data_IF_717308580317
#
_entry.id   IF_717308580317
#
_cell.length_a   1.000
_cell.length_b   1.000
_cell.length_c   1.000
_cell.angle_alpha   90.00
_cell.angle_beta   90.00
_cell.angle_gamma   90.00
#
_symmetry.space_group_name_H-M   'P 1'
#
loop_
_entity.id
_entity.type
_entity.pdbx_description
1 polymer ?
#
# COMPACT_ATOMS: atom_id res chain seq x y z
N UNK A 1 6.37 -9.85 15.52
CA UNK A 1 5.67 -9.44 14.41
C UNK A 1 4.40 -10.34 14.13
N UNK A 2 3.05 -9.24 14.25
CA UNK A 2 1.82 -9.84 14.00
C UNK A 2 1.61 -9.81 12.68
N UNK A 3 0.44 -10.99 12.58
CA UNK A 3 -0.09 -11.58 11.18
C UNK A 3 -1.15 -10.04 11.21
N UNK A 4 -1.53 -10.15 9.33
CA UNK A 4 -2.78 -9.57 9.03
C UNK A 4 -4.32 -10.30 9.20
N UNK A 5 -4.76 -9.74 10.91
CA UNK A 5 -6.48 -10.15 10.65
C UNK A 5 -7.11 -8.96 9.78
N UNK A 6 -7.36 -9.77 8.34
CA UNK A 6 -8.05 -9.04 7.29
C UNK A 6 -9.50 -9.39 7.23
N UNK A 7 -10.64 -8.49 6.56
CA UNK A 7 -11.37 -9.19 5.72
C UNK A 7 -11.66 -8.90 3.96
N UNK A 8 -12.86 -8.98 3.44
CA UNK A 8 -13.04 -8.26 2.44
C UNK A 8 -13.48 -7.23 2.36
N UNK A 9 -13.78 -5.86 1.47
CA UNK A 9 -14.66 -4.82 1.86
C UNK A 9 -16.08 -5.18 1.46
N UNK A 10 -16.48 -6.38 0.94
CA UNK A 10 -17.56 -7.06 1.11
C UNK A 10 -18.60 -6.70 2.82
N UNK A 11 -17.35 -7.77 3.57
CA UNK A 11 -17.41 -7.78 4.77
C UNK A 11 -17.67 -6.75 5.48
N UNK A 12 -16.91 -5.34 5.16
CA UNK A 12 -16.76 -3.93 5.70
C UNK A 12 -18.45 -3.70 5.77
N UNK A 13 -18.27 -3.52 4.25
CA UNK A 13 -19.75 -3.46 3.96
C UNK A 13 -20.84 -3.57 4.28
N UNK A 14 -20.85 -4.88 4.52
CA UNK A 14 -22.37 -5.27 5.26
C UNK A 14 -22.06 -5.88 7.34
N UNK A 15 -21.06 -5.66 7.92
CA UNK A 15 -21.27 -5.61 8.89
C UNK A 15 -20.45 -4.61 9.94
N UNK A 16 -19.55 -3.63 9.06
CA UNK A 16 -18.53 -3.04 10.02
C UNK A 16 -19.63 -1.62 10.50
N UNK A 17 -19.83 -1.20 12.08
CA UNK A 17 -20.61 -0.68 12.89
C UNK A 17 -19.61 0.32 13.21
N UNK A 18 -18.64 -0.37 13.63
CA UNK A 18 -17.46 0.99 13.89
C UNK A 18 -16.43 0.57 12.55
N UNK A 19 -15.61 2.43 12.19
CA UNK A 19 -14.39 2.34 11.37
C UNK A 19 -13.83 3.09 11.63
N UNK A 20 -12.06 3.19 11.94
CA UNK A 20 -11.01 4.01 12.28
C UNK A 20 -10.38 4.45 10.44
N UNK A 21 -10.40 5.11 10.46
CA UNK A 21 -9.23 5.87 9.27
C UNK A 21 -8.21 6.38 10.08
N UNK A 22 -6.68 5.88 9.97
CA UNK A 22 -5.63 5.69 10.84
C UNK A 22 -4.69 6.50 9.64
N UNK A 23 -4.01 7.87 9.38
CA UNK A 23 -3.14 8.72 8.72
C UNK A 23 -3.55 8.34 6.97
N UNK A 24 -5.01 8.89 6.91
CA UNK A 24 -5.54 8.54 5.84
C UNK A 24 -6.11 9.21 5.42
N UNK A 25 -6.68 10.14 4.27
CA UNK A 25 -7.43 10.42 3.81
C UNK A 25 -8.28 10.37 2.79
N UNK A 26 -9.33 9.34 2.80
CA UNK A 26 -10.09 8.26 2.18
C UNK A 26 -10.74 9.20 1.11
N UNK A 27 -11.11 10.56 1.41
CA UNK A 27 -12.26 11.82 0.85
C UNK A 27 -11.77 11.88 -0.51
N UNK A 28 -10.11 12.38 -0.23
CA UNK A 28 -9.36 12.39 -1.49
C UNK A 28 -8.60 11.64 -1.95
N UNK A 29 -8.00 10.61 -1.72
CA UNK A 29 -7.48 9.59 -2.11
C UNK A 29 -8.25 8.44 -2.61
N UNK A 30 -9.01 7.88 -2.16
CA UNK A 30 -10.42 7.00 -2.48
C UNK A 30 -11.34 7.42 -2.37
N UNK A 31 -12.22 8.40 -3.45
CA UNK A 31 -13.31 9.43 -3.10
C UNK A 31 -14.32 8.39 -3.27
N UNK A 32 -14.55 7.30 -3.81
CA UNK A 32 -15.97 6.60 -3.52
C UNK A 32 -15.66 5.49 -2.76
N UNK A 33 -15.02 5.21 -1.90
CA UNK A 33 -14.53 4.55 -0.64
C UNK A 33 -15.86 4.35 0.79
N UNK A 34 -16.46 5.60 0.76
CA UNK A 34 -17.44 6.28 1.63
C UNK A 34 -18.66 5.53 0.98
N UNK A 35 -18.49 5.55 0.07
CA UNK A 35 -20.18 5.39 -0.72
C UNK A 35 -20.37 4.09 -1.41
N UNK A 36 -19.27 3.54 -1.84
CA UNK A 36 -19.41 2.28 -2.11
C UNK A 36 -18.96 0.87 -0.89
N UNK A 37 -18.09 1.17 0.25
CA UNK A 37 -18.02 -0.27 1.04
C UNK A 37 -17.98 0.23 2.23
N UNK A 38 -17.89 1.43 2.88
CA UNK A 38 -17.80 1.83 4.18
C UNK A 38 -19.22 2.24 4.66
N UNK A 39 -18.88 4.24 5.07
CA UNK A 39 -19.75 4.33 5.82
C UNK A 39 -21.56 4.56 5.28
N UNK A 40 -21.71 4.64 3.76
CA UNK A 40 -23.07 5.05 3.21
C UNK A 40 -23.81 3.89 2.86
N UNK A 41 -23.27 2.76 2.92
CA UNK A 41 -23.86 1.63 2.35
C UNK A 41 -24.71 1.15 3.36
N UNK A 42 -26.32 0.44 3.03
CA UNK A 42 -26.79 -0.15 4.03
C UNK A 42 -26.72 -1.94 3.48
N UNK A 43 -27.36 -2.58 4.73
CA UNK A 43 -27.09 -4.07 4.42
C UNK A 43 -28.11 -4.33 5.30
N UNK A 44 -28.09 -5.50 5.51
CA UNK A 44 -29.08 -6.31 6.27
C UNK A 44 -29.09 -6.57 7.76
N UNK A 45 -27.42 -6.05 8.23
CA UNK A 45 -26.74 -5.93 9.52
C UNK A 45 -26.74 -4.58 9.88
N UNK A 46 -26.87 -3.77 9.00
CA UNK A 46 -26.62 -2.07 8.89
C UNK A 46 -27.76 -1.98 8.48
N UNK A 47 -29.40 -1.94 7.98
CA UNK A 47 -30.13 -1.20 7.75
C UNK A 47 -30.40 -0.01 7.52
N UNK A 48 -29.95 1.02 8.52
CA UNK A 48 -30.18 2.57 8.52
C UNK A 48 -28.52 2.79 8.03
N UNK A 49 -27.04 2.64 7.21
CA UNK A 49 -26.13 2.70 6.26
C UNK A 49 -25.70 3.50 7.59
N UNK A 50 -25.31 5.05 7.37
CA UNK A 50 -24.44 5.77 7.82
C UNK A 50 -24.77 5.65 9.57
N UNK A 51 -26.08 5.87 9.91
CA UNK A 51 -26.95 6.37 11.08
C UNK A 51 -26.62 5.08 11.77
N UNK A 52 -25.79 3.51 11.03
CA UNK A 52 -25.37 2.12 12.22
C UNK A 52 -23.92 2.24 12.66
N UNK A 53 -23.22 3.42 12.17
CA UNK A 53 -21.85 3.55 11.53
C UNK A 53 -21.14 4.13 12.73
N UNK A 54 -20.74 4.35 13.02
CA UNK A 54 -19.29 5.51 13.63
C UNK A 54 -18.43 5.03 13.28
N UNK A 55 -17.60 6.50 12.50
CA UNK A 55 -16.66 6.81 12.05
C UNK A 55 -15.52 7.53 12.86
N UNK A 56 -14.12 7.03 13.16
CA UNK A 56 -12.87 7.56 13.40
C UNK A 56 -12.20 7.89 12.84
N UNK A 57 -11.90 9.29 12.77
CA UNK A 57 -10.55 9.86 11.71
C UNK A 57 -9.78 10.21 13.18
N UNK A 58 -8.41 9.49 12.52
CA UNK A 58 -6.94 10.07 13.33
C UNK A 58 -5.66 9.89 12.58
N UNK A 59 -5.50 11.77 12.53
CA UNK A 59 -4.68 12.35 11.67
C UNK A 59 -4.00 13.70 12.39
N UNK A 60 -3.25 14.31 11.78
CA UNK A 60 -2.44 15.29 12.28
C UNK A 60 -3.03 16.47 11.90
N UNK A 61 -3.66 16.34 10.51
CA UNK A 61 -4.93 17.48 10.42
C UNK A 61 -6.04 17.51 9.92
N UNK A 62 -6.44 18.43 10.15
CA UNK A 62 -8.32 18.28 9.81
C UNK A 62 -8.57 17.80 8.13
N UNK A 63 -8.68 16.72 7.62
CA UNK A 63 -8.49 16.72 6.23
C UNK A 63 -10.16 16.81 5.44
N UNK A 64 -10.10 16.80 4.89
CA UNK A 64 -11.90 16.66 3.90
C UNK A 64 -12.43 15.55 4.36
N UNK A 65 -11.69 14.10 4.98
CA UNK A 65 -12.27 13.07 5.57
C UNK A 65 -13.14 13.32 7.21
N UNK A 66 -12.38 14.56 7.89
CA UNK A 66 -12.64 15.04 8.74
C UNK A 66 -14.00 15.22 9.08
N UNK A 67 -15.03 15.95 7.78
CA UNK A 67 -16.28 16.40 7.45
C UNK A 67 -17.33 15.04 7.89
N UNK A 68 -16.96 13.90 7.31
CA UNK A 68 -17.64 12.62 7.76
C UNK A 68 -17.15 11.86 8.91
N UNK A 69 -16.40 12.18 9.90
CA UNK A 69 -15.74 11.85 10.92
C UNK A 69 -17.01 11.99 12.12
N UNK A 70 -17.46 11.09 13.02
CA UNK A 70 -18.12 11.27 14.77
C UNK A 70 -16.76 11.45 15.75
N UNK A 71 -15.48 11.46 15.45
CA UNK A 71 -14.51 11.20 16.32
C UNK A 71 -13.69 11.47 15.26
N UNK A 72 -12.42 12.66 15.41
CA UNK A 72 -11.76 12.88 15.29
C UNK A 72 -10.58 13.36 16.25
N UNK A 73 -9.34 12.51 16.39
CA UNK A 73 -8.49 12.41 17.56
C UNK A 73 -7.16 12.87 16.57
N UNK A 74 -6.88 14.48 17.17
CA UNK A 74 -6.05 15.08 16.02
C UNK A 74 -4.42 14.77 17.24
N UNK A 75 -3.73 13.78 16.26
CA UNK A 75 -2.60 12.56 16.92
C UNK A 75 -1.31 14.15 16.36
N UNK A 76 -0.49 14.22 17.70
CA UNK A 76 0.84 15.01 17.32
C UNK A 76 1.77 14.59 16.83
N UNK A 77 1.98 15.29 15.31
CA UNK A 77 3.60 14.46 14.54
C UNK A 77 4.07 13.62 15.04
N UNK A 78 4.13 12.44 14.71
CA UNK A 78 5.27 11.47 15.04
C UNK A 78 5.00 10.67 16.01
N UNK A 79 3.50 10.95 16.57
CA UNK A 79 3.02 10.04 17.93
C UNK A 79 2.01 9.10 17.74
N UNK A 80 2.37 8.76 16.73
CA UNK A 80 1.18 7.76 16.14
C UNK A 80 1.79 6.17 16.84
N UNK A 81 2.50 5.04 16.90
CA UNK A 81 3.26 4.69 17.13
C UNK A 81 2.52 4.66 19.51
N UNK A 82 3.54 5.78 19.32
CA UNK A 82 3.07 5.60 21.07
C UNK A 82 1.84 6.01 21.52
N UNK A 83 0.35 6.58 20.80
CA UNK A 83 -0.86 6.23 20.69
C UNK A 83 -1.33 5.33 21.04
N UNK A 84 -0.78 4.46 19.42
CA UNK A 84 -1.41 2.74 19.36
C UNK A 84 -1.16 2.09 20.64
N UNK A 85 0.40 2.25 21.06
CA UNK A 85 1.07 1.70 22.08
C UNK A 85 -0.09 1.61 23.73
N UNK A 86 -0.31 3.24 23.39
CA UNK A 86 -1.33 3.54 24.86
C UNK A 86 -2.75 2.78 24.61
N UNK A 87 -3.08 2.74 23.56
CA UNK A 87 -4.28 2.44 23.35
C UNK A 87 -4.28 0.71 23.45
N UNK A 88 -3.42 0.15 23.24
CA UNK A 88 -3.69 -1.16 23.29
C UNK A 88 -3.46 -1.67 24.95
N UNK A 89 -2.56 -0.72 25.53
CA UNK A 89 -2.53 -0.57 27.28
C UNK A 89 -3.89 -0.56 28.11
N UNK A 90 -4.24 0.47 27.33
CA UNK A 90 -5.62 0.72 28.02
C UNK A 90 -7.10 -0.26 27.47
N UNK A 91 -7.02 -1.02 26.66
CA UNK A 91 -7.86 -2.05 26.08
C UNK A 91 -7.47 -3.04 26.91
N UNK A 92 -6.31 -3.41 27.60
CA UNK A 92 -5.83 -4.73 28.19
C UNK A 92 -5.98 -3.87 30.12
N UNK A 93 -6.47 -2.84 30.24
CA UNK A 93 -7.00 -2.32 31.70
C UNK A 93 -5.87 -2.24 32.11
N UNK A 94 -4.66 -1.66 31.73
CA UNK A 94 -3.19 -1.31 32.17
C UNK A 94 -2.62 -0.11 32.28
N UNK A 95 -2.38 0.19 33.29
CA UNK A 95 -2.12 1.27 33.59
C UNK A 95 -1.01 2.16 32.49
N UNK A 96 -1.78 3.60 32.43
CA UNK A 96 -0.48 4.07 31.56
C UNK A 96 -0.40 5.68 31.92
N UNK A 97 0.83 5.78 31.92
CA UNK A 97 1.31 7.61 32.60
C UNK A 97 0.39 8.73 31.82
N UNK A 98 -0.04 9.94 32.51
CA UNK A 98 -1.01 11.05 31.99
C UNK A 98 -0.09 11.61 30.81
N UNK A 99 1.68 11.77 31.42
CA UNK A 99 2.13 12.40 30.73
C UNK A 99 2.63 11.88 29.17
N UNK A 100 2.26 10.69 29.35
CA UNK A 100 2.94 9.82 28.41
C UNK A 100 1.58 10.03 27.14
N UNK A 101 0.49 10.27 27.75
CA UNK A 101 -0.73 10.58 26.92
C UNK A 101 -0.74 12.15 26.34
N UNK A 102 -0.11 12.79 27.50
CA UNK A 102 -0.22 14.19 27.12
C UNK A 102 0.45 14.54 25.63
N UNK A 103 1.86 13.75 25.79
CA UNK A 103 2.73 13.64 24.68
C UNK A 103 2.08 13.62 23.17
N UNK A 104 1.14 12.34 23.13
CA UNK A 104 0.40 12.32 21.59
C UNK A 104 -0.61 13.35 21.17
N UNK A 105 -1.19 14.12 22.08
CA UNK A 105 -1.87 15.29 22.10
C UNK A 105 -3.33 15.25 22.01
N UNK A 106 -3.30 13.84 22.55
CA UNK A 106 -5.14 13.57 22.65
C UNK A 106 -5.19 13.27 24.47
N UNK A 107 -6.52 13.80 24.62
CA UNK A 107 -6.70 14.02 26.12
C UNK A 107 -7.30 12.26 26.20
N UNK A 108 -7.07 12.29 27.85
CA UNK A 108 -7.50 10.35 28.36
C UNK A 108 -8.80 10.62 28.27
N UNK A 109 -9.78 11.37 28.38
CA UNK A 109 -11.30 10.78 28.41
C UNK A 109 -11.68 10.54 26.88
N UNK A 110 -11.04 11.23 26.16
CA UNK A 110 -10.90 10.94 24.25
C UNK A 110 -10.72 9.55 24.18
N UNK A 111 -9.30 9.34 24.60
CA UNK A 111 -8.92 7.56 24.29
C UNK A 111 -10.11 6.74 25.37
N UNK A 112 -10.04 6.91 26.51
CA UNK A 112 -11.22 6.14 27.41
C UNK A 112 -12.51 5.94 26.73
N UNK A 113 -13.07 7.28 26.20
CA UNK A 113 -14.30 7.08 25.60
C UNK A 113 -14.43 6.48 24.30
N UNK A 114 -12.66 6.19 23.40
CA UNK A 114 -12.51 5.73 21.93
C UNK A 114 -12.62 4.21 22.54
N UNK A 115 -12.08 3.77 23.61
CA UNK A 115 -11.53 2.34 23.97
C UNK A 115 -12.61 1.47 24.52
N UNK A 116 -13.73 2.55 25.01
CA UNK A 116 -15.37 1.70 24.84
C UNK A 116 -16.03 1.72 24.31
N UNK A 117 -15.96 2.29 23.09
CA UNK A 117 -16.59 2.17 21.78
C UNK A 117 -16.07 0.82 21.12
N UNK A 118 -15.04 1.13 20.75
CA UNK A 118 -14.42 0.18 20.25
C UNK A 118 -14.59 -1.52 20.75
N UNK A 119 -14.47 -1.42 22.39
CA UNK A 119 -14.82 -2.54 23.09
C UNK A 119 -16.55 -2.82 22.91
N UNK A 120 -17.14 -2.15 22.73
CA UNK A 120 -19.39 -2.03 21.95
C UNK A 120 -19.00 -2.17 20.93
N UNK A 121 -18.45 -2.39 20.04
CA UNK A 121 -18.27 -2.25 18.45
C UNK A 121 -19.03 -3.89 18.43
N UNK A 122 -20.00 -4.16 17.09
CA UNK A 122 -20.02 -5.72 16.84
C UNK A 122 -18.86 -6.14 15.61
N UNK A 123 -18.62 -5.16 14.87
CA UNK A 123 -17.26 -5.21 13.86
C UNK A 123 -16.36 -4.29 13.74
N UNK A 124 -15.52 -3.95 14.10
CA UNK A 124 -14.85 -3.23 13.50
C UNK A 124 -13.70 -3.45 13.04
N UNK A 125 -13.14 -2.01 12.20
CA UNK A 125 -12.55 -2.31 10.95
C UNK A 125 -11.96 -1.25 10.94
N UNK A 126 -10.33 -1.17 10.89
CA UNK A 126 -9.40 0.01 11.66
C UNK A 126 -8.53 -0.02 9.37
N UNK A 127 -8.85 0.87 8.81
CA UNK A 127 -8.43 1.06 7.74
C UNK A 127 -7.10 2.70 7.88
N UNK A 128 -5.81 2.10 7.42
CA UNK A 128 -4.44 2.51 7.57
C UNK A 128 -4.06 3.27 5.70
N UNK A 129 -4.07 4.10 6.24
CA UNK A 129 -2.64 5.30 4.94
C UNK A 129 -1.60 5.35 5.52
N UNK A 130 -0.93 6.59 4.43
CA UNK A 130 0.81 6.58 4.11
C UNK A 130 1.05 7.67 5.65
N UNK A 131 0.06 8.27 6.21
CA UNK A 131 0.38 9.05 7.51
C UNK A 131 0.69 8.07 8.18
N UNK A 132 0.22 6.69 8.26
CA UNK A 132 1.13 5.77 9.38
C UNK A 132 2.14 5.48 8.56
N UNK A 133 2.36 4.63 7.64
CA UNK A 133 3.65 4.21 7.11
C UNK A 133 5.07 4.86 6.67
N UNK A 134 4.58 6.16 5.81
CA UNK A 134 5.68 6.81 6.24
C UNK A 134 6.79 7.86 6.96
N UNK A 135 5.62 7.92 7.90
CA UNK A 135 6.11 8.70 9.09
C UNK A 135 7.22 7.73 9.68
N UNK A 136 8.04 8.35 10.82
CA UNK A 136 8.57 8.04 12.07
C UNK A 136 8.08 6.88 12.50
N UNK A 137 8.43 5.81 12.35
CA UNK A 137 8.93 4.77 12.96
C UNK A 137 7.85 3.37 11.49
N UNK A 138 7.76 4.22 10.43
CA UNK A 138 7.31 3.13 9.44
C UNK A 138 6.60 2.33 9.86
N UNK A 139 7.15 0.88 9.28
CA UNK A 139 6.92 0.03 9.30
C UNK A 139 6.59 -0.73 11.01
N UNK A 140 7.03 0.19 11.84
CA UNK A 140 6.56 -0.18 13.38
C UNK A 140 5.50 0.48 13.61
N UNK A 141 4.79 1.67 12.89
CA UNK A 141 3.32 1.77 13.33
C UNK A 141 2.39 1.08 12.81
N UNK A 142 2.67 0.42 11.90
CA UNK A 142 1.63 -0.67 10.91
C UNK A 142 1.68 -1.97 11.46
N UNK A 143 2.79 -2.07 12.26
CA UNK A 143 2.70 -3.56 13.24
C UNK A 143 1.87 -3.08 14.16
N UNK A 144 1.78 -1.99 14.81
CA UNK A 144 1.56 -1.37 16.20
C UNK A 144 -0.45 -1.53 15.87
N UNK A 145 -0.53 -0.96 14.81
CA UNK A 145 -2.41 -0.99 14.72
C UNK A 145 -2.79 -2.37 14.28
N UNK A 146 -2.00 -3.18 13.56
CA UNK A 146 -2.28 -4.83 13.28
C UNK A 146 -2.49 -5.47 14.13
N UNK A 147 -1.39 -4.98 15.55
CA UNK A 147 -1.69 -5.99 16.96
C UNK A 147 -2.48 -5.75 17.37
N UNK A 148 -2.96 -4.04 17.33
CA UNK A 148 -3.69 -3.85 18.46
C UNK A 148 -4.92 -4.33 17.57
N UNK A 149 -5.42 -4.36 16.52
CA UNK A 149 -6.58 -4.96 15.55
C UNK A 149 -6.80 -6.71 16.20
N UNK A 150 -5.59 -7.01 16.40
CA UNK A 150 -5.63 -8.27 16.92
C UNK A 150 -6.05 -8.38 18.19
N UNK A 151 -5.60 -7.68 18.96
CA UNK A 151 -5.65 -7.69 20.48
C UNK A 151 -6.79 -7.24 20.61
N UNK A 152 -7.75 -6.23 20.39
CA UNK A 152 -9.16 -6.29 20.06
C UNK A 152 -10.25 -7.01 19.77
N UNK A 153 -9.43 -8.11 19.47
CA UNK A 153 -10.44 -9.81 19.01
C UNK A 153 -10.69 -10.60 20.24
N UNK A 154 -10.13 -10.08 21.17
CA UNK A 154 -10.46 -10.68 22.69
C UNK A 154 -11.57 -9.94 23.06
N UNK A 155 -12.02 -9.04 22.64
CA UNK A 155 -13.48 -8.07 23.33
C UNK A 155 -14.44 -8.22 22.39
N UNK A 156 -14.13 -7.94 21.07
CA UNK A 156 -15.24 -8.10 19.55
C UNK A 156 -14.20 -7.97 18.36
N UNK A 157 -15.05 -8.38 17.21
CA UNK A 157 -14.12 -8.46 15.63
C UNK A 157 -13.86 -7.23 15.38
N UNK A 158 -12.61 -7.43 15.55
CA UNK A 158 -11.59 -6.78 15.05
C UNK A 158 -10.84 -6.72 13.37
N UNK A 159 -10.81 -6.38 12.54
CA UNK A 159 -9.99 -6.41 11.39
C UNK A 159 -9.02 -4.92 10.62
N UNK A 160 -7.92 -4.94 10.72
CA UNK A 160 -7.11 -4.20 9.90
C UNK A 160 -6.96 -4.21 8.57
N UNK A 161 -6.61 -2.90 7.30
CA UNK A 161 -6.66 -3.18 6.26
C UNK A 161 -5.95 -1.83 5.59
N UNK A 162 -4.88 -2.04 4.89
CA UNK A 162 -3.92 -0.82 4.53
C UNK A 162 -4.63 -0.53 3.52
N UNK A 163 -5.15 1.06 3.36
CA UNK A 163 -5.48 1.75 2.05
C UNK A 163 -4.50 1.96 0.74
N UNK A 164 -4.37 0.76 0.38
CA UNK A 164 -3.39 0.95 -0.75
C UNK A 164 -3.84 1.86 -1.73
N UNK A 165 -2.74 2.40 -2.64
CA UNK A 165 -2.94 3.44 -3.43
C UNK A 165 -3.51 2.73 -4.91
N UNK A 166 -2.61 2.91 -5.46
CA UNK A 166 -2.79 2.15 -7.09
C UNK A 166 -4.09 1.10 -6.66
N UNK A 167 -4.26 1.02 -8.29
CA UNK A 167 -5.55 0.30 -8.79
C UNK A 167 -4.95 -1.17 -8.90
N UNK A 168 -3.61 -1.51 -9.02
CA UNK A 168 -2.86 -2.62 -9.38
C UNK A 168 -1.28 -2.58 -7.79
N UNK A 169 -1.42 -2.02 -7.27
CA UNK A 169 -0.01 -2.34 -6.34
C UNK A 169 -0.32 -3.42 -5.35
N UNK A 170 -1.61 -4.16 -5.03
CA UNK A 170 -1.87 -5.53 -4.62
C UNK A 170 -1.16 -6.53 -5.08
N UNK A 171 -1.49 -6.25 -6.16
CA UNK A 171 -1.09 -7.29 -7.90
C UNK A 171 0.05 -7.98 -8.06
N UNK A 172 1.02 -6.79 -8.22
CA UNK A 172 2.48 -6.89 -7.97
C UNK A 172 2.70 -7.43 -7.08
N UNK A 173 2.20 -7.31 -5.30
CA UNK A 173 2.87 -7.80 -4.57
C UNK A 173 2.40 -9.17 -4.62
N UNK A 174 1.27 -10.12 -4.80
CA UNK A 174 0.50 -11.24 -5.19
C UNK A 174 1.27 -11.99 -5.70
N UNK A 175 1.53 -11.26 -6.91
CA UNK A 175 2.17 -12.18 -8.35
C UNK A 175 3.72 -12.63 -7.99
N UNK A 176 4.42 -11.57 -7.24
CA UNK A 176 5.73 -11.33 -6.64
C UNK A 176 5.76 -13.24 -5.67
N UNK A 177 4.87 -12.62 -4.80
CA UNK A 177 4.67 -13.42 -3.20
C UNK A 177 4.86 -15.38 -4.07
N UNK A 178 4.19 -15.13 -5.01
CA UNK A 178 3.89 -17.05 -5.77
C UNK A 178 4.90 -16.75 -5.93
N UNK A 179 5.52 -16.57 -7.02
CA UNK A 179 6.68 -16.83 -8.50
C UNK A 179 7.96 -16.38 -7.53
N UNK A 180 8.28 -16.02 -6.07
CA UNK A 180 9.27 -15.93 -5.73
C UNK A 180 9.49 -16.27 -4.28
N UNK A 181 8.34 -16.25 -3.18
CA UNK A 181 8.47 -16.71 -2.54
C UNK A 181 8.03 -15.18 -1.59
N UNK A 182 8.30 -14.01 -1.89
CA UNK A 182 8.92 -12.94 -1.34
C UNK A 182 7.51 -11.45 -2.40
N UNK A 183 7.40 -10.43 -1.47
CA UNK A 183 6.40 -9.25 -1.92
C UNK A 183 7.11 -8.16 -2.88
N UNK A 184 8.37 -8.08 -2.54
CA UNK A 184 9.08 -6.41 -3.23
C UNK A 184 10.30 -6.60 -2.80
N UNK A 185 11.61 -5.52 -3.50
CA UNK A 185 12.67 -5.71 -2.68
C UNK A 185 13.46 -7.04 -2.82
N UNK A 186 13.40 -7.58 -4.21
CA UNK A 186 13.94 -9.62 -4.71
C UNK A 186 15.46 -8.98 -5.54
N UNK A 187 16.53 -9.65 -5.04
CA UNK A 187 17.48 -9.43 -6.45
C UNK A 187 17.55 -11.13 -6.97
N UNK A 188 18.11 -11.70 -7.67
CA UNK A 188 17.98 -12.13 -8.43
C UNK A 188 19.60 -12.70 -8.87
N UNK A 189 20.40 -11.84 -8.22
CA UNK A 189 22.10 -11.78 -8.70
C UNK A 189 22.67 -12.99 -8.72
N UNK A 190 22.38 -14.09 -7.75
CA UNK A 190 22.90 -15.14 -7.17
C UNK A 190 22.24 -16.65 -7.55
N UNK A 191 21.22 -16.16 -8.94
CA UNK A 191 20.74 -17.10 -9.72
C UNK A 191 19.31 -17.81 -9.16
N UNK A 192 19.29 -17.26 -7.68
CA UNK A 192 17.45 -17.31 -6.63
C UNK A 192 17.06 -16.18 -5.93
N UNK A 193 15.87 -16.18 -5.83
CA UNK A 193 15.18 -15.00 -4.97
C UNK A 193 15.67 -14.86 -3.73
N UNK A 194 16.58 -13.22 -3.76
CA UNK A 194 16.58 -13.05 -2.32
C UNK A 194 16.21 -11.80 -2.08
N UNK A 195 15.34 -11.82 -0.38
CA UNK A 195 14.50 -10.86 -0.32
C UNK A 195 15.27 -10.08 0.82
N UNK A 196 15.44 -8.55 0.86
CA UNK A 196 16.00 -7.72 2.03
C UNK A 196 15.22 -6.23 1.63
N UNK A 197 14.25 -5.87 2.17
CA UNK A 197 14.08 -4.28 1.91
C UNK A 197 15.01 -3.92 2.75
N UNK A 198 15.20 -2.77 2.12
CA UNK A 198 16.51 -1.46 2.32
C UNK A 198 17.61 -1.90 1.82
N UNK A 199 17.78 -3.46 1.69
CA UNK A 199 18.98 -3.46 0.60
C UNK A 199 18.65 -3.61 -0.97
N UNK A 200 17.46 -4.53 -1.29
CA UNK A 200 16.91 -4.60 -2.71
C UNK A 200 16.03 -3.93 -2.60
N UNK A 201 15.51 -2.43 -2.35
CA UNK A 201 14.33 -1.48 -2.51
C UNK A 201 14.64 -0.27 -3.62
N UNK A 202 14.25 0.00 -4.23
CA UNK A 202 14.54 0.64 -5.49
C UNK A 202 14.96 1.74 -5.40
N UNK A 203 14.25 2.85 -3.81
CA UNK A 203 15.15 3.76 -3.12
C UNK A 203 16.56 3.42 -2.78
N UNK A 204 16.86 2.49 -2.43
CA UNK A 204 18.19 1.95 -1.63
C UNK A 204 18.99 1.70 -2.73
N UNK A 205 19.05 0.74 -3.67
CA UNK A 205 20.10 0.59 -5.13
C UNK A 205 19.91 1.80 -5.66
N UNK A 206 18.86 2.91 -5.76
CA UNK A 206 19.36 4.07 -6.79
C UNK A 206 20.22 4.73 -6.05
N UNK A 207 19.32 5.13 -4.62
CA UNK A 207 20.71 6.55 -3.99
C UNK A 207 22.05 5.73 -4.08
N UNK A 208 22.10 4.66 -3.40
CA UNK A 208 23.49 3.91 -3.40
C UNK A 208 24.27 4.04 -4.76
N UNK A 209 23.46 4.13 -5.76
CA UNK A 209 24.35 4.32 -7.10
C UNK A 209 24.49 2.47 -7.35
N UNK A 210 23.48 1.49 -6.83
CA UNK A 210 24.04 0.49 -6.92
C UNK A 210 23.82 -0.22 -8.53
N UNK A 211 23.08 0.12 -8.86
CA UNK A 211 22.49 0.14 -10.17
C UNK A 211 23.03 0.94 -11.34
N UNK A 212 23.17 -0.15 -12.86
CA UNK A 212 23.94 0.59 -13.99
C UNK A 212 23.09 0.68 -14.74
N UNK A 213 21.56 0.44 -14.58
CA UNK A 213 20.70 0.10 -15.40
C UNK A 213 19.51 0.09 -14.85
N UNK A 214 18.09 1.16 -15.50
CA UNK A 214 16.50 1.13 -14.41
C UNK A 214 15.67 0.40 -16.08
N UNK A 215 14.89 -0.29 -15.72
CA UNK A 215 13.89 -0.53 -16.33
C UNK A 215 12.17 -0.52 -15.53
N UNK A 216 11.88 0.51 -16.01
CA UNK A 216 10.91 1.19 -15.66
C UNK A 216 9.11 0.73 -16.12
N UNK A 217 8.07 0.33 -15.87
CA UNK A 217 7.10 0.19 -15.95
C UNK A 217 6.00 0.42 -15.35
N UNK A 218 5.05 1.20 -15.98
CA UNK A 218 3.91 2.03 -15.74
C UNK A 218 3.94 2.79 -13.97
N UNK A 219 5.01 3.06 -14.06
CA UNK A 219 5.24 4.27 -12.33
C UNK A 219 6.06 5.59 -13.22
N UNK A 220 5.77 6.69 -12.49
CA UNK A 220 6.94 7.51 -12.75
C UNK A 220 7.69 7.89 -11.42
N UNK A 221 8.53 7.57 -11.22
CA UNK A 221 9.98 7.69 -9.71
C UNK A 221 10.40 9.15 -10.08
N UNK A 222 10.53 9.45 -11.37
CA UNK A 222 11.01 10.52 -11.83
C UNK A 222 10.35 12.06 -11.20
N UNK A 223 9.13 11.83 -10.78
CA UNK A 223 8.07 13.02 -9.83
C UNK A 223 8.01 12.41 -8.62
N UNK A 224 8.51 10.92 -8.15
CA UNK A 224 7.78 10.36 -6.76
C UNK A 224 8.83 10.32 -6.03
N UNK A 225 10.06 10.13 -6.32
CA UNK A 225 11.40 9.57 -5.45
C UNK A 225 12.10 11.02 -5.19
N UNK A 226 13.00 10.82 -4.18
CA UNK A 226 13.80 11.53 -3.81
C UNK A 226 14.87 12.07 -4.71
N UNK A 227 15.29 13.35 -4.81
CA UNK A 227 16.32 13.85 -5.66
C UNK A 227 17.71 13.12 -6.18
N UNK A 228 18.29 12.17 -4.52
CA UNK A 228 19.19 11.79 -4.99
C UNK A 228 18.98 10.36 -5.80
N UNK A 229 17.60 9.60 -6.11
CA UNK A 229 17.60 8.76 -6.70
C UNK A 229 17.12 9.14 -8.06
N UNK A 230 16.33 9.91 -8.41
CA UNK A 230 16.00 11.05 -9.83
C UNK A 230 17.37 11.23 -10.35
N UNK A 231 18.67 11.86 -9.57
CA UNK A 231 19.97 12.31 -10.05
C UNK A 231 20.38 10.69 -10.93
N UNK A 232 20.07 9.41 -9.87
CA UNK A 232 20.96 8.34 -10.80
C UNK A 232 19.72 7.98 -11.83
N UNK A 233 18.89 7.68 -11.92
CA UNK A 233 17.95 7.81 -13.08
C UNK A 233 18.43 8.48 -14.37
N UNK A 234 18.80 9.52 -14.07
CA UNK A 234 19.22 10.75 -15.00
C UNK A 234 20.42 10.42 -15.19
N UNK A 235 21.78 9.83 -14.90
CA UNK A 235 22.67 9.06 -14.93
C UNK A 235 22.78 7.60 -15.92
N UNK A 236 21.97 6.68 -15.53
CA UNK A 236 22.06 5.45 -15.97
C UNK A 236 21.10 5.52 -17.42
N UNK A 237 21.22 4.32 -18.02
CA UNK A 237 20.27 3.87 -19.02
C UNK A 237 18.87 3.97 -18.45
N UNK A 238 18.17 4.84 -18.83
CA UNK A 238 16.90 4.35 -18.18
C UNK A 238 15.56 3.68 -19.15
N UNK A 239 15.13 2.81 -19.25
CA UNK A 239 14.16 1.87 -20.45
C UNK A 239 12.38 2.48 -19.12
N UNK A 240 11.77 2.83 -20.03
CA UNK A 240 10.57 3.25 -19.46
C UNK A 240 9.06 2.86 -20.68
N UNK A 241 7.99 1.91 -19.91
CA UNK A 241 7.17 1.34 -20.26
C UNK A 241 6.17 2.48 -20.01
N UNK A 242 5.66 3.21 -20.16
CA UNK A 242 4.17 4.06 -20.42
C UNK A 242 3.47 4.67 -21.27
N UNK A 243 1.88 4.57 -20.99
CA UNK A 243 1.06 5.05 -22.30
C UNK A 243 1.46 6.54 -22.28
N UNK A 244 2.03 7.25 -21.50
CA UNK A 244 2.40 8.53 -21.39
C UNK A 244 3.46 9.47 -21.24
N UNK A 245 3.72 10.78 -21.86
CA UNK A 245 4.86 11.00 -21.48
C UNK A 245 4.74 11.69 -19.75
N UNK A 246 6.14 11.52 -19.17
CA UNK A 246 6.16 11.60 -17.76
C UNK A 246 7.17 12.46 -17.63
N UNK A 247 7.44 12.19 -15.97
CA UNK A 247 9.00 13.01 -15.45
C UNK A 247 9.93 12.14 -15.77
N UNK A 248 9.40 10.63 -15.71
CA UNK A 248 10.56 9.67 -15.70
C UNK A 248 10.89 9.64 -16.84
N UNK A 249 9.85 9.41 -18.04
CA UNK A 249 10.10 8.97 -19.67
C UNK A 249 11.12 10.38 -20.30
N UNK A 250 10.83 11.33 -19.61
CA UNK A 250 11.83 13.05 -20.23
C UNK A 250 13.43 12.56 -19.47
N UNK A 251 13.73 11.74 -18.60
CA UNK A 251 14.74 11.07 -18.02
C UNK A 251 15.33 10.20 -18.44
N UNK A 252 14.46 8.96 -19.49
CA UNK A 252 14.86 7.74 -20.02
C UNK A 252 15.52 8.18 -21.56
N UNK A 253 16.58 7.17 -21.48
CA UNK A 253 17.02 7.07 -22.78
C UNK A 253 16.14 6.47 -23.86
N UNK A 254 15.19 5.54 -23.41
CA UNK A 254 14.17 4.95 -24.29
C UNK A 254 12.71 4.91 -23.80
N UNK A 255 11.86 5.61 -24.39
CA UNK A 255 10.56 5.06 -23.86
C UNK A 255 9.41 4.75 -24.86
N UNK A 256 9.04 3.32 -24.40
CA UNK A 256 8.09 2.70 -25.38
C UNK A 256 6.57 2.99 -25.05
N UNK A 257 5.88 3.55 -25.69
CA UNK A 257 4.56 3.90 -25.27
C UNK A 257 3.69 2.65 -25.39
N UNK A 258 3.06 1.83 -24.48
CA UNK A 258 2.18 1.05 -24.38
C UNK A 258 0.87 1.22 -23.83
N UNK A 259 0.08 0.33 -24.56
CA UNK A 259 -1.48 0.33 -24.29
C UNK A 259 -2.32 0.92 -22.67
N UNK A 260 -2.69 1.39 -22.53
CA UNK A 260 -3.10 1.68 -21.16
C UNK A 260 -4.08 0.41 -20.44
N UNK A 261 -3.31 -0.39 -19.88
CA UNK A 261 -4.22 -1.31 -18.86
C UNK A 261 -5.52 -0.95 -18.09
N UNK A 262 -6.68 -1.58 -18.66
CA UNK A 262 -7.58 -1.87 -18.74
C UNK A 262 -8.72 -0.67 -19.18
N UNK A 263 -8.10 0.08 -20.24
CA UNK A 263 -8.82 0.77 -21.02
C UNK A 263 -8.87 0.42 -22.32
N UNK A 264 -7.37 0.04 -22.81
CA UNK A 264 -7.15 -0.71 -24.10
C UNK A 264 -6.48 -1.99 -23.96
N UNK A 265 -5.71 -1.93 -22.74
CA UNK A 265 -5.31 -3.77 -22.57
C UNK A 265 -5.83 -4.39 -21.57
N UNK A 266 -6.34 -5.67 -21.90
CA UNK A 266 -6.66 -6.79 -20.63
C UNK A 266 -5.86 -6.81 -19.45
N UNK A 267 -6.26 -7.39 -18.67
CA UNK A 267 -5.51 -8.12 -17.73
C UNK A 267 -6.17 -8.09 -15.94
N UNK A 268 -5.50 -8.87 -15.20
CA UNK A 268 -6.02 -8.85 -13.97
C UNK A 268 -5.59 -7.54 -12.63
N UNK A 269 -6.47 -7.12 -11.95
CA UNK A 269 -5.62 -6.26 -10.94
C UNK A 269 -6.73 -6.67 -9.53
N UNK A 270 -5.60 -6.44 -8.49
CA UNK A 270 -6.08 -6.78 -7.51
C UNK A 270 -6.16 -5.54 -6.36
N UNK A 271 -7.25 -5.79 -6.10
CA UNK A 271 -7.97 -4.44 -5.43
C UNK A 271 -7.32 -4.98 -3.45
N UNK A 272 -7.36 -3.72 -3.02
CA UNK A 272 -6.76 -3.79 -1.71
C UNK A 272 -7.14 -4.55 -0.69
N UNK A 273 -8.15 -5.41 -0.69
CA UNK A 273 -8.61 -6.50 -0.19
C UNK A 273 -8.11 -7.97 -0.72
N UNK A 274 -7.11 -7.60 -2.05
CA UNK A 274 -6.83 -9.06 -2.35
C UNK A 274 -7.62 -9.59 -3.42
N UNK A 275 -9.26 -9.20 -3.67
CA UNK A 275 -9.58 -9.88 -4.62
C UNK A 275 -9.47 -9.63 -6.08
N UNK A 276 -9.04 -10.15 -6.85
CA UNK A 276 -8.75 -10.30 -7.97
C UNK A 276 -10.08 -9.84 -9.21
N UNK A 277 -9.63 -8.94 -9.84
CA UNK A 277 -10.79 -8.12 -10.62
C UNK A 277 -10.30 -8.40 -12.37
N UNK A 278 -10.92 -8.83 -13.02
CA UNK A 278 -10.63 -8.57 -14.63
C UNK A 278 -11.19 -7.51 -15.13
N UNK A 279 -9.68 -7.01 -15.45
CA UNK A 279 -10.07 -5.88 -16.36
C UNK A 279 -10.79 -5.71 -17.69
N UNK A 280 -11.49 -5.22 -18.43
CA UNK A 280 -12.29 -4.88 -19.18
C UNK A 280 -11.98 -4.13 -20.16
N UNK A 281 -11.21 -4.33 -21.26
CA UNK A 281 -10.64 -2.91 -21.83
C UNK A 281 -12.26 -2.41 -23.02
N UNK A 282 -12.86 -1.12 -23.29
CA UNK A 282 -13.61 -0.34 -23.67
C UNK A 282 -12.59 -0.01 -25.14
N UNK A 283 -11.66 -0.10 -25.31
CA UNK A 283 -11.08 0.67 -26.28
C UNK A 283 -9.97 0.11 -26.88
N UNK A 284 -9.83 0.16 -27.95
CA UNK A 284 -8.24 -0.51 -28.95
C UNK A 284 -7.65 0.51 -28.76
N UNK A 285 -6.44 0.21 -28.64
CA UNK A 285 -5.22 0.49 -28.83
C UNK A 285 -4.10 0.37 -30.00
N UNK A 286 -3.23 1.12 -31.12
CA UNK A 286 -2.45 0.96 -31.68
C UNK A 286 -1.38 0.45 -31.26
N UNK A 287 -0.96 1.03 -29.95
CA UNK A 287 0.31 0.56 -29.34
C UNK A 287 0.56 -1.19 -28.68
N UNK A 288 1.56 -1.87 -28.26
CA UNK A 288 1.17 -3.00 -27.74
C UNK A 288 0.93 -2.73 -26.39
N UNK A 289 0.37 -3.66 -25.82
CA UNK A 289 0.31 -4.22 -24.01
C UNK A 289 2.50 -4.34 -23.76
N UNK A 290 2.26 -3.88 -22.00
CA UNK A 290 3.48 -4.18 -21.61
C UNK A 290 3.84 -5.21 -21.97
N UNK A 291 2.98 -6.30 -21.75
CA UNK A 291 3.41 -7.56 -21.77
C UNK A 291 4.19 -8.29 -23.19
N UNK A 292 3.65 -7.93 -23.85
CA UNK A 292 3.63 -8.07 -25.42
C UNK A 292 5.18 -7.42 -25.29
N UNK A 293 5.48 -5.98 -25.16
CA UNK A 293 6.38 -5.63 -25.36
C UNK A 293 7.40 -6.17 -24.23
N UNK A 294 7.40 -6.61 -22.74
CA UNK A 294 8.22 -7.23 -22.38
C UNK A 294 8.97 -8.62 -22.52
N UNK A 295 8.04 -9.47 -23.30
CA UNK A 295 8.05 -10.81 -24.24
C UNK A 295 9.42 -10.43 -25.40
N UNK A 296 8.90 -9.67 -25.98
CA UNK A 296 9.12 -8.75 -27.20
C UNK A 296 11.09 -8.87 -26.81
N UNK A 297 10.88 -8.28 -25.72
CA UNK A 297 12.69 -8.01 -24.56
C UNK A 297 12.97 -9.42 -24.62
N UNK A 298 12.50 -10.07 -23.88
CA UNK A 298 12.85 -11.36 -23.53
C UNK A 298 13.54 -12.12 -24.65
N UNK A 299 12.71 -12.02 -25.44
CA UNK A 299 12.98 -12.86 -26.59
C UNK A 299 14.34 -12.49 -27.58
N UNK A 300 14.55 -10.86 -27.55
CA UNK A 300 15.57 -10.08 -28.12
C UNK A 300 16.70 -10.57 -27.10
N UNK A 301 16.48 -11.01 -25.98
CA UNK A 301 17.41 -11.25 -24.90
C UNK A 301 18.47 -12.61 -25.00
N UNK A 302 17.21 -13.27 -25.45
CA UNK A 302 17.71 -14.65 -25.37
C UNK A 302 18.49 -14.80 -26.79
N UNK A 303 18.15 -14.39 -27.76
CA UNK A 303 18.65 -14.58 -28.63
C UNK A 303 20.22 -13.88 -28.94
N UNK A 304 20.76 -13.25 -27.89
CA UNK A 304 22.20 -12.58 -27.87
C UNK A 304 22.93 -13.72 -27.22
N UNK A 305 24.19 -14.37 -27.81
CA UNK A 305 24.84 -15.21 -27.45
C UNK A 305 25.77 -14.71 -25.76
N UNK A 306 26.21 -14.44 -25.87
CA UNK A 306 26.49 -13.71 -24.46
C UNK A 306 26.23 -12.12 -24.44
N UNK A 307 25.93 -11.53 -22.69
CA UNK A 307 24.99 -10.28 -22.44
C UNK A 307 26.52 -9.68 -21.55
N UNK A 308 27.47 -9.97 -21.01
CA UNK A 308 28.69 -9.29 -20.62
C UNK A 308 30.09 -9.16 -21.36
N UNK A 309 30.38 -8.35 -21.11
CA UNK A 309 31.79 -8.08 -22.03
C UNK A 309 32.73 -8.75 -22.35
N UNK A 310 32.81 -10.01 -20.92
CA UNK A 310 33.90 -10.82 -21.14
C UNK A 310 33.41 -11.69 -21.80
N UNK A 311 32.04 -11.91 -23.05
CA UNK A 311 31.83 -13.55 -23.19
C UNK A 311 31.46 -13.99 -22.35
N UNK A 312 30.84 -14.11 -21.21
CA UNK A 312 30.67 -14.85 -20.11
C UNK A 312 28.74 -14.82 -20.40
N UNK A 313 28.29 -15.71 -19.62
CA UNK A 313 26.72 -15.83 -19.56
C UNK A 313 26.63 -14.79 -18.21
N UNK A 314 25.55 -14.25 -17.57
CA UNK A 314 25.20 -13.59 -16.41
C UNK A 314 24.47 -14.74 -15.79
N UNK A 315 24.56 -14.65 -14.26
CA UNK A 315 24.19 -15.74 -13.48
C UNK A 315 22.34 -15.62 -13.65
N UNK A 316 21.81 -16.55 -14.79
CA UNK A 316 20.67 -17.04 -14.72
C UNK A 316 19.26 -17.53 -14.27
N UNK A 317 18.48 -17.11 -13.26
CA UNK A 317 17.65 -18.20 -12.70
C UNK A 317 17.00 -18.82 -13.76
N UNK A 318 17.76 -20.68 -13.80
CA UNK A 318 17.46 -21.37 -14.32
C UNK A 318 16.22 -21.74 -14.37
N UNK A 319 15.40 -21.79 -15.34
CA UNK A 319 13.93 -21.78 -15.27
C UNK A 319 14.00 -23.52 -14.95
N UNK A 320 13.78 -23.64 -13.57
CA UNK A 320 12.93 -25.25 -13.07
C UNK A 320 11.68 -25.44 -13.84
N UNK A 321 12.11 -26.49 -14.71
CA UNK A 321 10.98 -27.48 -15.13
C UNK A 321 9.28 -27.64 -14.48
#
# INVERSE_FOLDING_TARGET
>A
MGGKVTCTLGEVKNRADFIVYWGGNPAECHPRHFTKYTLMQKSRFLPRGRKDRTMVLVDIRETKSAKAADIFLQVRPGKDFELITILRALIKDQPVCDELIAETGVAREALNDLVQRMKAAKFGCMFFGMGLSMTRGKHMNSAALLTLAAEMNAFTKFVAMPMRGHGNVTGADVIMRWQTGYPFGITFNRGYPRYNPGEFSTVDVLVRGDCDAAFIIGADPGSTMPQPAIDQLARIPTIVLDPHVTHTSKLARVHITTAPQGIAAPGTAYRMDELPLPLKPALKSPYPSDEEVVKRIIQAIEQKPFWLPDGSQPQMVTAMG
#
